data_IF_588278582813
#
_entry.id   IF_588278582813
#
_cell.length_a   1.000
_cell.length_b   1.000
_cell.length_c   1.000
_cell.angle_alpha   90.00
_cell.angle_beta   90.00
_cell.angle_gamma   90.00
#
_symmetry.space_group_name_H-M   'P 1'
#
loop_
_entity.id
_entity.type
_entity.pdbx_description
1 polymer ?
#
# COMPACT_ATOMS: atom_id res chain seq x y z
N UNK A 1 18.99 -10.51 8.42
CA UNK A 1 19.09 -9.52 7.60
C UNK A 1 17.74 -9.75 6.73
N UNK A 2 17.48 -8.39 6.49
CA UNK A 2 16.33 -8.84 5.46
C UNK A 2 16.43 -8.32 4.03
N UNK A 3 16.60 -8.81 3.12
CA UNK A 3 16.62 -9.14 2.04
C UNK A 3 16.04 -7.86 1.01
N UNK A 4 16.28 -7.21 0.17
CA UNK A 4 15.91 -5.77 -0.70
C UNK A 4 16.56 -6.26 -2.05
N UNK A 5 15.02 -5.41 -2.92
CA UNK A 5 15.31 -5.84 -4.40
C UNK A 5 15.25 -3.95 -4.78
N UNK A 6 15.64 -3.79 -6.04
CA UNK A 6 15.41 -2.05 -6.35
C UNK A 6 14.50 -2.45 -7.78
N UNK A 7 13.84 -3.32 -7.78
CA UNK A 7 12.80 -3.63 -8.98
C UNK A 7 11.58 -3.94 -7.67
N UNK A 8 10.49 -3.80 -8.40
CA UNK A 8 9.01 -4.30 -7.82
C UNK A 8 9.01 -5.20 -8.43
N UNK A 9 8.10 -6.32 -6.91
CA UNK A 9 7.76 -7.62 -7.60
C UNK A 9 6.59 -7.52 -8.11
N UNK A 10 5.52 -6.91 -7.60
CA UNK A 10 4.45 -6.77 -8.10
C UNK A 10 3.94 -5.79 -9.00
N UNK A 11 2.98 -5.87 -9.87
CA UNK A 11 2.79 -4.99 -11.43
C UNK A 11 1.92 -4.18 -10.43
N UNK A 12 2.47 -2.28 -10.41
CA UNK A 12 1.56 -1.45 -10.05
C UNK A 12 0.37 -1.18 -10.41
N UNK A 13 -0.27 -1.13 -11.99
CA UNK A 13 -0.92 -1.11 -12.44
C UNK A 13 -2.33 -2.18 -12.07
N UNK A 14 -1.49 -3.45 -11.88
CA UNK A 14 -2.32 -4.38 -11.55
C UNK A 14 -3.04 -4.24 -10.10
N UNK A 15 -2.01 -3.45 -9.35
CA UNK A 15 -2.69 -3.71 -7.74
C UNK A 15 -3.68 -2.37 -8.08
N UNK A 16 -3.37 -1.44 -8.50
CA UNK A 16 -4.52 -0.80 -8.86
C UNK A 16 -5.71 -0.86 -9.45
N UNK A 17 -5.70 -1.81 -10.29
CA UNK A 17 -7.07 -2.03 -11.19
C UNK A 17 -7.85 -3.32 -10.15
N UNK A 18 -7.00 -4.02 -9.40
CA UNK A 18 -7.27 -4.95 -7.71
C UNK A 18 -8.32 -4.06 -6.99
N UNK A 19 -8.05 -2.76 -6.99
CA UNK A 19 -8.17 -2.51 -5.67
C UNK A 19 -9.42 -1.39 -5.96
N UNK A 20 -9.50 -1.54 -7.61
CA UNK A 20 -10.82 -0.23 -8.33
C UNK A 20 -11.51 -1.46 -7.90
N UNK A 21 -11.19 -2.65 -7.97
CA UNK A 21 -12.65 -3.90 -8.17
C UNK A 21 -12.96 -4.35 -6.56
N UNK A 22 -12.57 -3.49 -5.78
CA UNK A 22 -12.90 -3.72 -4.41
C UNK A 22 -11.81 -4.82 -3.82
N UNK A 23 -10.89 -5.54 -4.36
CA UNK A 23 -10.16 -6.36 -4.00
C UNK A 23 -9.00 -6.16 -3.67
N UNK A 24 -9.18 -5.58 -2.08
CA UNK A 24 -8.24 -4.70 -1.09
C UNK A 24 -8.09 -4.97 -0.03
N UNK A 25 -7.67 -5.48 0.77
CA UNK A 25 -7.42 -5.86 2.18
C UNK A 25 -6.70 -4.82 2.96
N UNK A 26 -6.86 -4.53 4.26
CA UNK A 26 -6.34 -3.41 5.20
C UNK A 26 -6.76 -4.21 6.62
N UNK A 27 -5.44 -4.00 7.26
CA UNK A 27 -5.48 -3.96 8.66
C UNK A 27 -6.58 -3.66 9.42
N UNK A 28 -6.74 -3.49 10.78
CA UNK A 28 -7.28 -3.27 11.72
C UNK A 28 -6.73 -1.42 12.33
N UNK A 29 -5.46 -1.62 12.24
CA UNK A 29 -4.38 -1.01 12.35
C UNK A 29 -4.25 0.05 11.93
N UNK A 30 -4.48 0.27 10.45
CA UNK A 30 -4.44 0.86 8.97
C UNK A 30 -5.85 1.29 9.35
N UNK A 31 -7.11 0.79 9.42
CA UNK A 31 -8.26 1.36 9.70
C UNK A 31 -8.31 2.18 10.69
N UNK A 32 -8.00 2.27 11.78
CA UNK A 32 -7.79 2.95 13.05
C UNK A 32 -7.11 4.07 12.74
N UNK A 33 -5.66 4.18 12.18
CA UNK A 33 -4.98 5.23 11.68
C UNK A 33 -6.32 6.54 11.11
N UNK A 34 -6.84 5.40 9.69
CA UNK A 34 -7.51 6.56 9.41
C UNK A 34 -8.46 7.26 10.09
N UNK A 35 -9.39 6.29 10.98
CA UNK A 35 -10.44 7.26 11.26
C UNK A 35 -9.73 8.26 12.42
N UNK A 36 -8.60 7.85 13.14
CA UNK A 36 -8.40 9.12 13.76
C UNK A 36 -7.90 10.24 13.59
N UNK A 37 -7.33 10.16 12.05
CA UNK A 37 -6.61 11.26 11.74
C UNK A 37 -8.13 12.12 10.65
N UNK A 38 -8.60 11.55 9.68
CA UNK A 38 -9.46 11.83 9.06
C UNK A 38 -11.03 11.40 9.37
N UNK A 39 -11.68 12.39 8.93
CA UNK A 39 -13.51 12.28 9.53
C UNK A 39 -13.78 11.86 7.86
N UNK A 40 -13.69 9.90 7.54
CA UNK A 40 -13.87 9.71 6.62
C UNK A 40 -14.83 8.13 6.80
N UNK A 41 -16.12 8.44 5.98
CA UNK A 41 -16.95 7.17 6.35
C UNK A 41 -16.65 5.68 5.84
N UNK A 42 -16.06 6.16 4.21
CA UNK A 42 -15.23 5.18 3.38
C UNK A 42 -13.87 4.51 3.83
N UNK A 43 -13.66 3.92 4.46
CA UNK A 43 -11.89 3.88 4.73
C UNK A 43 -11.07 2.59 3.69
N UNK A 44 -12.47 1.86 3.07
CA UNK A 44 -11.95 1.37 1.84
C UNK A 44 -11.58 2.87 0.73
N UNK A 45 -12.09 3.26 0.78
CA UNK A 45 -12.68 4.21 -0.55
C UNK A 45 -11.19 5.03 -0.22
N UNK A 46 -11.02 5.57 0.93
CA UNK A 46 -9.64 6.23 0.86
C UNK A 46 -8.52 5.70 0.58
N UNK A 47 -8.47 3.99 1.16
CA UNK A 47 -7.14 3.82 0.50
C UNK A 47 -6.90 3.12 -0.71
N UNK A 48 -8.29 2.82 -1.68
CA UNK A 48 -8.51 2.78 -3.24
C UNK A 48 -7.81 3.83 -3.70
N UNK A 49 -7.94 5.03 -3.40
CA UNK A 49 -7.44 5.97 -3.78
C UNK A 49 -6.44 6.59 -3.32
N UNK A 50 -5.73 5.97 -2.47
CA UNK A 50 -4.42 6.34 -1.74
C UNK A 50 -3.31 5.20 -3.11
N UNK A 51 -4.09 4.23 -2.97
CA UNK A 51 -3.39 3.30 -4.15
C UNK A 51 -3.01 3.71 -5.88
N UNK A 52 -4.73 4.17 -5.84
CA UNK A 52 -4.48 4.77 -7.15
C UNK A 52 -3.49 6.04 -7.20
N UNK A 53 -3.06 7.06 -6.13
CA UNK A 53 -2.52 7.91 -5.92
C UNK A 53 -0.86 7.86 -6.66
N UNK A 54 -0.57 6.28 -5.94
CA UNK A 54 0.87 6.14 -6.20
C UNK A 54 1.52 5.97 -7.71
N UNK A 55 2.46 6.72 -7.82
CA UNK A 55 2.89 7.05 -9.27
C UNK A 55 4.07 5.81 -9.23
N UNK A 56 4.28 5.27 -10.28
CA UNK A 56 6.14 4.31 -10.80
C UNK A 56 7.43 4.91 -9.88
N UNK A 57 7.17 6.50 -9.99
CA UNK A 57 8.51 7.42 -9.36
C UNK A 57 8.58 7.26 -7.83
N UNK A 58 7.74 6.76 -7.18
CA UNK A 58 7.45 6.76 -5.67
C UNK A 58 7.61 5.41 -5.29
N UNK A 59 8.20 4.48 -6.08
CA UNK A 59 8.38 2.77 -5.83
C UNK A 59 10.32 3.73 -5.28
N UNK A 60 10.03 2.61 -4.05
CA UNK A 60 11.27 2.43 -2.95
C UNK A 60 12.37 1.90 -3.05
N UNK A 61 11.51 0.17 -2.92
CA UNK A 61 11.97 -0.83 -3.13
C UNK A 61 11.24 -1.95 -3.00
N UNK A 62 11.27 -3.31 -3.04
CA UNK A 62 11.11 -4.36 -2.79
C UNK A 62 11.41 -4.83 -1.50
N UNK A 63 10.99 -5.43 -0.45
CA UNK A 63 11.22 -6.23 0.99
C UNK A 63 10.84 -7.22 1.00
N UNK A 64 11.39 -8.54 1.31
CA UNK A 64 11.36 -9.86 1.93
C UNK A 64 10.29 -9.89 3.27
N UNK A 65 9.45 -9.46 3.52
CA UNK A 65 9.14 -10.28 5.02
C UNK A 65 9.65 -10.97 5.66
N UNK A 66 9.99 -10.15 6.89
CA UNK A 66 10.53 -11.46 8.04
C UNK A 66 9.90 -12.15 8.90
N UNK A 67 8.60 -12.34 8.82
CA UNK A 67 7.68 -13.19 9.63
C UNK A 67 7.08 -13.99 8.36
N UNK A 68 7.35 -14.28 7.00
CA UNK A 68 7.05 -14.48 6.31
C UNK A 68 8.19 -15.26 4.75
N UNK A 69 8.95 -15.59 4.96
CA UNK A 69 10.80 -16.16 4.40
C UNK A 69 10.00 -16.34 3.69
N UNK A 70 10.73 -15.51 2.15
CA UNK A 70 10.12 -16.14 0.75
C UNK A 70 8.81 -14.98 0.30
N UNK A 71 8.14 -13.95 0.90
CA UNK A 71 7.24 -13.83 0.60
C UNK A 71 7.55 -11.55 0.58
N UNK A 72 7.70 -11.39 -0.70
CA UNK A 72 8.40 -10.07 -1.17
C UNK A 72 7.11 -8.86 -1.09
N UNK A 73 6.97 -7.64 -0.14
CA UNK A 73 6.15 -6.69 -0.78
C UNK A 73 7.14 -5.63 -1.69
N UNK A 74 5.58 -4.80 -2.11
CA UNK A 74 6.79 -3.12 -2.81
C UNK A 74 6.45 -2.37 -1.58
N UNK A 75 7.15 -1.46 -1.81
CA UNK A 75 7.54 0.15 -0.72
C UNK A 75 7.76 1.08 -1.63
N UNK A 76 6.38 2.19 -1.23
CA UNK A 76 6.31 3.18 -2.10
C UNK A 76 6.80 4.28 -1.15
N UNK A 77 7.39 5.14 -1.36
CA UNK A 77 7.48 6.51 -0.69
C UNK A 77 6.92 8.19 -0.69
N UNK A 78 6.71 8.99 -0.55
CA UNK A 78 6.37 10.07 -0.94
C UNK A 78 5.35 10.05 -2.00
N UNK A 79 4.24 9.30 -1.71
CA UNK A 79 3.06 9.14 -2.37
C UNK A 79 2.56 10.11 -1.59
N UNK A 80 1.64 11.25 -2.95
CA UNK A 80 1.22 12.43 -2.47
C UNK A 80 -0.92 12.26 -2.64
N UNK A 81 -1.49 11.79 -1.56
CA UNK A 81 -2.79 11.71 -1.35
C UNK A 81 -3.37 12.60 -0.05
N UNK A 82 -4.55 13.80 -0.09
CA UNK A 82 -5.48 13.93 0.73
C UNK A 82 -4.19 14.92 1.12
N UNK A 83 -3.88 15.90 0.55
CA UNK A 83 -2.56 16.57 0.94
C UNK A 83 -1.66 16.43 1.70
N UNK A 84 -0.94 15.21 1.86
CA UNK A 84 0.01 14.70 2.00
C UNK A 84 0.78 13.85 1.52
N UNK A 85 1.90 13.32 2.16
CA UNK A 85 2.47 12.34 1.94
C UNK A 85 2.45 11.03 2.75
N UNK A 86 2.78 10.20 1.70
CA UNK A 86 1.99 8.81 2.23
C UNK A 86 3.56 7.12 2.23
N UNK A 87 3.68 6.98 2.95
CA UNK A 87 4.72 5.58 2.86
C UNK A 87 3.31 4.61 2.64
N UNK A 88 3.74 3.89 1.72
CA UNK A 88 2.33 2.67 1.06
C UNK A 88 3.63 1.36 1.03
N UNK A 89 2.89 0.43 1.87
CA UNK A 89 3.90 -1.35 1.39
C UNK A 89 2.56 -2.10 1.31
N UNK A 90 2.37 -3.11 0.04
CA UNK A 90 1.63 -4.17 0.01
C UNK A 90 2.17 -5.40 -1.00
N UNK A 91 1.11 -6.57 -0.82
CA UNK A 91 1.65 -7.82 -1.80
C UNK A 91 0.28 -7.87 -2.13
N UNK A 92 0.80 -8.58 -3.46
CA UNK A 92 -0.14 -9.19 -4.43
C UNK A 92 -0.84 -10.50 -4.08
N UNK A 93 -2.16 -10.94 -3.16
CA UNK A 93 -2.06 -12.87 -2.80
C UNK A 93 -2.80 -13.15 -3.70
N UNK A 94 -1.92 -14.26 -4.46
CA UNK A 94 -2.78 -14.93 -4.90
C UNK A 94 -3.17 -16.68 -4.92
N UNK A 95 -3.81 -16.51 -3.78
CA UNK A 95 -4.25 -18.09 -3.29
C UNK A 95 -5.93 -18.27 -3.57
N UNK A 96 -6.79 -18.44 -2.93
CA UNK A 96 -7.97 -18.63 -3.86
C UNK A 96 -8.68 -17.40 -4.04
N UNK A 97 -8.14 -15.99 -3.71
CA UNK A 97 -8.17 -15.09 -4.37
C UNK A 97 -7.52 -14.32 -4.72
N UNK A 98 -7.43 -13.61 -5.64
CA UNK A 98 -6.47 -12.48 -6.19
C UNK A 98 -6.71 -10.89 -5.28
N UNK A 99 -6.09 -10.92 -4.55
CA UNK A 99 -6.40 -9.27 -3.80
C UNK A 99 -4.86 -8.77 -3.68
N UNK A 100 -5.35 -7.26 -3.50
CA UNK A 100 -4.09 -6.24 -3.12
C UNK A 100 -3.78 -6.02 -1.18
N UNK A 101 -3.09 -6.51 -0.55
CA UNK A 101 -3.06 -7.00 0.55
C UNK A 101 -2.25 -5.73 0.86
N UNK A 102 -2.73 -4.53 1.28
CA UNK A 102 -2.43 -3.13 2.21
C UNK A 102 -1.34 -3.64 3.58
N UNK A 103 -0.33 -3.53 4.01
CA UNK A 103 0.66 -4.01 4.98
C UNK A 103 0.82 -2.59 5.83
N UNK A 104 0.96 -1.84 5.35
CA UNK A 104 1.62 -0.50 5.85
C UNK A 104 0.95 0.77 5.08
N UNK A 105 0.18 1.48 5.61
CA UNK A 105 0.00 3.07 5.29
C UNK A 105 0.07 3.87 6.38
N UNK A 106 0.60 4.77 6.55
CA UNK A 106 1.60 5.95 7.15
C UNK A 106 1.61 7.05 6.62
N UNK A 107 1.21 7.86 7.54
CA UNK A 107 1.85 9.47 7.13
C UNK A 107 3.38 9.90 7.02
N UNK A 108 3.69 10.11 6.23
CA UNK A 108 5.06 10.72 6.18
C UNK A 108 5.02 12.49 6.49
N UNK A 109 4.55 12.69 6.42
CA UNK A 109 4.46 14.58 6.51
C UNK A 109 3.79 15.15 5.27
N UNK A 110 3.75 16.70 5.36
CA UNK A 110 2.98 17.34 4.22
C UNK A 110 3.51 17.71 2.97
N UNK A 111 3.02 17.99 1.94
CA UNK A 111 3.54 18.77 1.00
C UNK A 111 4.18 19.76 1.03
N UNK A 112 5.13 20.05 0.54
CA UNK A 112 5.46 20.93 0.85
C UNK A 112 6.16 21.95 -0.39
#
# INVERSE_FOLDING_TARGET
MRRERHQPTYDLDEAKGLAEQHRVQISGRIRHFIENRYDVLDKRGFIVGLLDAIEPRNFSKSVELAVVPGLWANVYREVRHADELWYVKFVIERDERVVVNVLSANWEGYIH
#
